data_IF_924580380252
#
_entry.id   IF_924580380252
#
_cell.length_a   1.000
_cell.length_b   1.000
_cell.length_c   1.000
_cell.angle_alpha   90.00
_cell.angle_beta   90.00
_cell.angle_gamma   90.00
#
_symmetry.space_group_name_H-M   'P 1'
#
loop_
_entity.id
_entity.type
_entity.pdbx_description
1 polymer ?
#
# COMPACT_ATOMS: atom_id res chain seq x y z
N UNK A 1 -65.89 11.00 29.53
CA UNK A 1 -66.28 9.91 28.59
C UNK A 1 -65.25 9.36 28.03
N UNK A 2 -65.24 7.44 27.84
CA UNK A 2 -64.62 7.04 27.21
C UNK A 2 -63.05 6.60 26.94
N UNK A 3 -62.02 6.35 28.22
CA UNK A 3 -62.29 4.89 28.21
C UNK A 3 -61.84 4.50 26.59
N UNK A 4 -60.62 3.73 26.69
CA UNK A 4 -60.30 2.99 25.44
C UNK A 4 -58.88 2.69 25.72
N UNK A 5 -58.27 1.26 26.18
CA UNK A 5 -57.60 0.50 26.97
C UNK A 5 -56.90 -0.57 25.76
N UNK A 6 -56.19 -0.73 24.88
CA UNK A 6 -55.91 -1.62 24.13
C UNK A 6 -54.87 -2.28 24.74
N UNK A 7 -55.38 -3.64 25.22
CA UNK A 7 -55.31 -5.09 25.75
C UNK A 7 -54.38 -5.67 24.73
N UNK A 8 -53.22 -5.97 24.43
CA UNK A 8 -52.05 -7.11 23.34
C UNK A 8 -52.50 -8.30 24.06
N UNK A 9 -53.25 -9.20 23.56
CA UNK A 9 -52.92 -10.51 24.47
C UNK A 9 -51.37 -11.06 24.04
N UNK A 10 -51.02 -11.69 24.59
CA UNK A 10 -49.55 -12.78 24.40
C UNK A 10 -49.86 -13.99 24.03
N UNK A 11 -50.35 -15.05 23.06
CA UNK A 11 -50.68 -15.80 22.84
C UNK A 11 -49.25 -16.69 22.99
N UNK A 12 -49.57 -17.47 24.04
CA UNK A 12 -48.72 -18.60 24.05
C UNK A 12 -49.22 -19.81 23.19
N UNK A 13 -47.88 -20.60 22.36
CA UNK A 13 -47.92 -21.60 21.66
C UNK A 13 -47.01 -21.48 20.48
N UNK A 14 -45.59 -22.03 20.51
CA UNK A 14 -45.43 -22.72 19.55
C UNK A 14 -44.07 -23.41 20.15
N UNK A 15 -44.24 -24.30 20.67
CA UNK A 15 -43.09 -25.54 21.11
C UNK A 15 -43.23 -26.05 19.76
N UNK A 16 -42.75 -26.08 18.98
CA UNK A 16 -42.10 -26.69 17.88
C UNK A 16 -40.88 -27.51 18.89
N UNK A 17 -41.34 -29.00 18.50
CA UNK A 17 -40.24 -29.94 18.33
C UNK A 17 -38.27 -29.54 18.14
N UNK A 18 -37.59 -29.59 19.08
CA UNK A 18 -36.27 -29.60 19.22
C UNK A 18 -35.72 -31.18 18.63
N UNK A 19 -35.90 -31.81 17.61
CA UNK A 19 -35.22 -32.99 17.27
C UNK A 19 -33.73 -32.67 17.85
N UNK A 20 -33.67 -34.08 18.63
CA UNK A 20 -32.28 -34.08 19.27
C UNK A 20 -31.35 -35.03 18.31
N UNK A 21 -30.54 -33.94 17.20
CA UNK A 21 -29.65 -34.59 16.48
C UNK A 21 -28.73 -35.58 17.28
N UNK A 22 -29.05 -37.04 16.29
CA UNK A 22 -28.08 -37.92 16.74
C UNK A 22 -26.56 -37.94 16.86
N UNK A 23 -25.88 -37.69 17.89
CA UNK A 23 -24.64 -37.45 17.95
C UNK A 23 -23.77 -38.29 16.80
N UNK A 24 -22.92 -37.41 15.54
CA UNK A 24 -22.48 -37.94 14.22
C UNK A 24 -21.25 -38.70 15.34
N UNK A 25 -21.67 -40.11 14.48
CA UNK A 25 -20.79 -41.26 15.04
C UNK A 25 -19.21 -40.75 14.84
N UNK A 26 -18.69 -41.11 16.01
CA UNK A 26 -17.01 -40.77 16.37
C UNK A 26 -16.42 -41.74 15.25
N UNK A 27 -16.06 -41.31 14.13
CA UNK A 27 -15.41 -41.44 13.43
C UNK A 27 -13.68 -41.79 14.07
N UNK A 28 -13.67 -43.18 14.55
CA UNK A 28 -12.05 -43.11 15.26
C UNK A 28 -11.17 -42.41 14.35
N UNK A 29 -10.69 -41.79 14.22
CA UNK A 29 -9.76 -41.29 13.61
C UNK A 29 -8.50 -42.09 13.33
N UNK A 30 -8.19 -42.82 12.42
CA UNK A 30 -6.40 -43.56 12.36
C UNK A 30 -6.13 -42.34 12.25
N UNK A 31 -4.84 -42.55 13.63
CA UNK A 31 -3.77 -41.70 13.48
C UNK A 31 -2.51 -41.97 12.18
N UNK A 32 -2.99 -41.58 10.95
CA UNK A 32 -2.35 -41.35 10.10
C UNK A 32 -0.82 -41.83 10.59
N UNK A 33 0.37 -42.16 9.91
CA UNK A 33 1.69 -42.00 10.48
C UNK A 33 2.09 -40.99 9.73
N UNK A 34 3.03 -40.53 10.61
CA UNK A 34 3.94 -39.37 9.67
C UNK A 34 4.60 -40.11 8.82
N UNK A 35 5.58 -39.97 7.63
CA UNK A 35 6.60 -40.23 7.22
C UNK A 35 8.12 -39.84 7.77
N UNK A 36 8.68 -40.59 7.48
CA UNK A 36 10.22 -39.74 8.01
C UNK A 36 10.65 -38.75 7.37
N UNK A 37 11.05 -37.86 6.08
CA UNK A 37 10.95 -36.91 6.24
C UNK A 37 9.53 -35.93 6.99
N UNK A 38 8.72 -36.18 6.90
CA UNK A 38 7.35 -35.50 7.68
C UNK A 38 7.95 -35.70 9.36
N UNK A 39 8.18 -36.35 9.33
CA UNK A 39 8.85 -36.14 11.49
C UNK A 39 10.22 -35.54 11.37
N UNK A 40 10.96 -35.71 10.59
CA UNK A 40 12.38 -34.39 10.55
C UNK A 40 11.87 -32.88 9.82
N UNK A 41 11.12 -32.97 9.85
CA UNK A 41 10.42 -31.03 9.54
C UNK A 41 9.99 -30.76 10.73
N UNK A 42 9.13 -31.84 11.69
CA UNK A 42 8.47 -31.47 12.61
C UNK A 42 9.37 -31.19 13.53
N UNK A 43 10.95 -31.95 13.80
CA UNK A 43 11.70 -31.89 14.29
C UNK A 43 12.10 -30.66 14.42
N UNK A 44 12.73 -30.13 13.46
CA UNK A 44 13.26 -29.16 12.67
C UNK A 44 12.36 -27.60 13.18
N UNK A 45 11.20 -27.68 12.76
CA UNK A 45 10.50 -26.86 13.31
C UNK A 45 10.44 -26.59 14.77
N UNK A 46 10.29 -27.60 15.84
CA UNK A 46 9.98 -27.80 17.37
C UNK A 46 11.31 -26.95 17.74
N UNK A 47 12.41 -27.34 17.07
CA UNK A 47 13.66 -26.62 16.96
C UNK A 47 13.60 -25.74 17.24
N UNK A 48 12.89 -25.25 16.27
CA UNK A 48 12.79 -23.59 16.06
C UNK A 48 11.83 -22.55 16.67
N UNK A 49 11.19 -23.30 18.10
CA UNK A 49 9.76 -23.25 18.80
C UNK A 49 9.02 -22.75 17.47
N UNK A 50 8.97 -23.15 16.42
CA UNK A 50 7.86 -23.43 15.17
C UNK A 50 6.81 -24.88 15.63
N UNK A 51 5.64 -24.37 15.16
CA UNK A 51 4.65 -25.55 15.81
C UNK A 51 4.91 -27.15 15.18
N UNK A 52 3.78 -27.71 15.43
CA UNK A 52 4.29 -29.07 15.50
C UNK A 52 3.48 -29.82 14.38
N UNK A 53 3.87 -30.69 13.31
CA UNK A 53 3.00 -31.23 12.08
C UNK A 53 1.84 -31.91 12.85
N UNK A 54 0.89 -32.06 11.95
CA UNK A 54 0.02 -33.29 12.01
C UNK A 54 -0.74 -33.35 10.92
N UNK A 55 -0.65 -35.16 10.04
CA UNK A 55 -1.37 -35.22 8.94
C UNK A 55 -2.93 -34.98 8.83
N UNK A 56 -3.19 -34.94 8.05
CA UNK A 56 -4.56 -34.82 7.80
C UNK A 56 -5.19 -34.72 6.08
N UNK A 57 -5.11 -36.20 5.61
CA UNK A 57 -5.23 -36.15 4.59
C UNK A 57 -4.10 -36.10 3.60
N UNK A 58 -4.76 -35.30 2.29
CA UNK A 58 -3.56 -35.12 1.09
C UNK A 58 -2.72 -33.47 2.43
N UNK A 59 -3.03 -32.83 2.97
CA UNK A 59 -2.72 -31.66 3.75
C UNK A 59 -1.64 -32.39 4.81
N UNK A 60 -0.73 -31.57 5.55
CA UNK A 60 -0.29 -31.13 6.61
C UNK A 60 -0.96 -30.00 7.29
N UNK A 61 -1.37 -30.10 8.79
CA UNK A 61 -1.79 -29.53 9.67
C UNK A 61 -0.40 -28.91 10.14
N UNK A 62 0.12 -27.63 10.07
CA UNK A 62 1.39 -26.88 11.06
C UNK A 62 0.18 -26.03 12.15
N UNK A 63 1.04 -26.40 13.30
CA UNK A 63 0.06 -26.29 15.01
C UNK A 63 0.98 -25.32 16.09
N UNK A 64 0.93 -24.22 16.59
CA UNK A 64 1.64 -23.82 17.35
C UNK A 64 2.21 -24.20 18.49
N UNK A 65 3.30 -24.52 18.77
CA UNK A 65 3.33 -25.13 20.10
C UNK A 65 2.80 -24.66 21.37
N UNK A 66 2.44 -23.27 21.40
CA UNK A 66 1.86 -22.53 22.52
C UNK A 66 0.22 -22.83 21.82
N UNK A 67 -0.49 -23.46 23.13
CA UNK A 67 -1.51 -24.13 23.37
C UNK A 67 -2.48 -23.10 22.57
N UNK A 68 -2.51 -22.04 22.17
CA UNK A 68 -3.67 -20.68 22.24
C UNK A 68 -4.74 -21.16 20.85
N UNK A 69 -5.85 -20.50 20.51
CA UNK A 69 -6.41 -20.70 19.52
C UNK A 69 -5.56 -19.46 17.96
N UNK A 70 -4.87 -20.53 17.90
CA UNK A 70 -4.45 -20.04 16.68
C UNK A 70 -4.83 -21.01 15.59
N UNK A 71 -5.35 -20.07 14.26
CA UNK A 71 -5.81 -20.59 13.08
C UNK A 71 -4.83 -21.36 12.80
N UNK A 72 -5.60 -22.56 12.54
CA UNK A 72 -4.95 -24.40 11.90
C UNK A 72 -4.58 -23.26 10.47
N UNK A 73 -3.45 -24.26 9.90
CA UNK A 73 -2.68 -23.48 8.94
C UNK A 73 -2.38 -25.08 8.05
N UNK A 74 -2.81 -25.42 7.47
CA UNK A 74 -2.69 -26.69 6.07
C UNK A 74 -1.70 -26.26 5.20
N UNK A 75 -1.01 -27.24 4.46
CA UNK A 75 0.01 -27.11 3.12
C UNK A 75 -0.06 -28.23 2.74
N UNK A 76 -0.05 -28.92 1.38
CA UNK A 76 -0.04 -30.14 0.62
C UNK A 76 1.25 -30.53 0.57
N UNK A 77 1.25 -31.59 1.15
CA UNK A 77 2.00 -32.56 1.57
C UNK A 77 3.02 -33.31 0.15
N UNK A 78 2.56 -32.59 -1.14
CA UNK A 78 3.30 -32.17 -1.88
C UNK A 78 4.21 -31.54 -1.61
N UNK A 79 4.68 -30.70 -0.65
CA UNK A 79 5.39 -29.28 -0.39
C UNK A 79 6.01 -29.44 0.48
N UNK A 80 6.65 -30.48 1.30
CA UNK A 80 6.94 -31.43 2.53
C UNK A 80 8.30 -31.18 2.44
N UNK A 81 9.10 -31.91 0.90
CA UNK A 81 10.02 -31.75 0.57
C UNK A 81 10.82 -30.52 0.31
N UNK A 82 9.88 -29.79 -0.43
CA UNK A 82 10.30 -28.18 -0.41
C UNK A 82 10.31 -27.04 0.73
N UNK A 83 9.58 -27.67 2.23
CA UNK A 83 9.88 -27.11 3.26
C UNK A 83 10.96 -27.46 3.70
N UNK A 84 11.43 -28.75 4.07
CA UNK A 84 12.95 -29.51 4.55
C UNK A 84 13.56 -28.37 3.42
N UNK A 85 14.05 -28.30 2.32
CA UNK A 85 15.21 -27.54 1.78
C UNK A 85 15.19 -26.17 2.17
N UNK A 86 13.93 -25.44 2.11
CA UNK A 86 13.92 -24.05 2.66
C UNK A 86 14.50 -24.07 4.05
N UNK A 87 14.23 -24.89 5.16
CA UNK A 87 14.40 -24.82 6.46
C UNK A 87 16.01 -24.98 6.52
N UNK A 88 16.50 -25.61 5.57
CA UNK A 88 17.96 -25.68 5.56
C UNK A 88 18.76 -24.61 5.22
N UNK A 89 18.00 -22.85 4.97
CA UNK A 89 18.64 -21.80 4.56
C UNK A 89 18.81 -21.29 5.89
N UNK A 90 19.87 -20.13 5.34
CA UNK A 90 20.43 -19.09 6.52
C UNK A 90 19.29 -18.22 6.61
N UNK A 91 17.86 -18.53 7.77
CA UNK A 91 16.93 -17.17 7.26
C UNK A 91 17.33 -16.43 8.28
N UNK A 92 17.25 -15.11 8.00
CA UNK A 92 17.28 -14.00 8.67
C UNK A 92 15.77 -13.14 8.93
N UNK A 93 15.15 -13.37 10.00
CA UNK A 93 13.99 -12.52 10.54
C UNK A 93 13.97 -11.10 9.98
N UNK A 94 13.20 -10.71 9.21
CA UNK A 94 13.58 -9.20 8.84
C UNK A 94 12.59 -7.68 10.12
N UNK A 95 13.38 -7.35 9.84
CA UNK A 95 13.68 -6.34 12.00
C UNK A 95 12.07 -5.49 11.43
N UNK A 96 11.78 -5.07 10.55
CA UNK A 96 10.24 -4.47 10.68
C UNK A 96 9.20 -4.77 9.97
N UNK A 97 9.35 -5.80 9.47
CA UNK A 97 8.36 -6.03 8.52
C UNK A 97 7.96 -8.00 8.68
N UNK A 98 6.55 -8.37 8.81
CA UNK A 98 6.23 -9.78 8.81
C UNK A 98 6.75 -10.51 7.32
N UNK A 99 8.34 -10.99 7.55
CA UNK A 99 8.77 -11.58 6.81
C UNK A 99 10.66 -11.71 7.25
N UNK A 100 11.09 -12.62 6.03
CA UNK A 100 12.41 -12.99 6.25
C UNK A 100 13.07 -12.61 4.64
N UNK A 101 14.79 -12.94 4.97
CA UNK A 101 15.52 -12.68 3.92
C UNK A 101 16.02 -13.87 4.23
N UNK A 102 16.84 -14.29 2.91
CA UNK A 102 17.40 -15.81 2.51
C UNK A 102 19.07 -14.97 2.04
N UNK A 103 20.29 -14.45 2.91
CA UNK A 103 21.40 -13.81 2.50
C UNK A 103 22.19 -14.94 1.15
N UNK A 104 22.58 -16.35 1.39
CA UNK A 104 22.71 -16.69 0.12
C UNK A 104 21.91 -17.06 -1.00
N UNK A 105 20.80 -16.67 -0.97
CA UNK A 105 19.95 -16.53 -2.16
C UNK A 105 19.82 -14.79 -2.44
N UNK A 106 20.49 -14.02 -2.22
CA UNK A 106 20.15 -12.45 -2.33
C UNK A 106 18.47 -12.57 -2.35
N UNK A 107 17.51 -13.09 -1.42
CA UNK A 107 16.19 -13.28 -1.30
C UNK A 107 15.53 -12.59 0.09
N UNK A 108 14.23 -12.05 -0.24
CA UNK A 108 13.64 -11.65 0.68
C UNK A 108 12.09 -11.62 0.17
N UNK A 109 11.37 -12.13 1.12
CA UNK A 109 9.56 -12.54 1.26
C UNK A 109 9.22 -11.66 2.55
N UNK A 110 8.34 -10.63 1.84
CA UNK A 110 7.66 -10.07 2.82
C UNK A 110 6.22 -10.10 2.89
N UNK A 111 5.07 -10.17 3.93
CA UNK A 111 3.29 -10.12 3.72
C UNK A 111 3.25 -9.12 3.17
N UNK A 112 2.00 -8.96 2.72
CA UNK A 112 1.56 -7.92 2.50
C UNK A 112 -0.60 -7.92 2.83
N UNK A 113 -0.30 -6.65 3.40
CA UNK A 113 -2.01 -6.55 3.36
C UNK A 113 -2.37 -6.29 2.52
N UNK A 114 -3.75 -6.68 2.01
CA UNK A 114 -4.31 -6.15 0.46
C UNK A 114 -6.03 -5.35 1.21
N UNK A 115 -5.83 -4.15 1.01
CA UNK A 115 -7.07 -3.00 1.26
C UNK A 115 -8.29 -3.19 0.15
N UNK A 116 -7.63 -3.40 -0.75
CA UNK A 116 -9.07 -3.69 -2.24
C UNK A 116 -10.00 -4.80 -1.79
N UNK A 117 -11.11 -4.77 -1.83
CA UNK A 117 -12.02 -5.65 -1.31
C UNK A 117 -11.89 -7.12 -1.93
N UNK A 118 -12.63 -7.28 -2.11
CA UNK A 118 -12.92 -9.20 -1.85
C UNK A 118 -12.71 -9.34 -3.89
N UNK A 119 -12.04 -8.31 -3.98
CA UNK A 119 -11.97 -8.89 -5.95
C UNK A 119 -10.42 -8.73 -6.40
N UNK A 120 -9.48 -8.46 -5.40
CA UNK A 120 -8.09 -8.17 -6.17
C UNK A 120 -7.45 -9.75 -6.57
N UNK A 121 -7.62 -10.67 -5.79
CA UNK A 121 -7.08 -11.88 -6.38
C UNK A 121 -7.32 -12.21 -7.65
N UNK A 122 -8.91 -11.58 -8.27
CA UNK A 122 -9.29 -11.70 -9.50
C UNK A 122 -8.54 -10.52 -10.24
N UNK A 123 -8.81 -9.66 -9.63
CA UNK A 123 -7.64 -8.36 -10.71
C UNK A 123 -6.16 -9.19 -10.63
N UNK A 124 -5.27 -9.38 -10.52
CA UNK A 124 -4.56 -9.69 -10.44
C UNK A 124 -4.46 -11.12 -11.41
N UNK A 125 -5.31 -12.20 -11.11
CA UNK A 125 -5.24 -13.24 -12.31
C UNK A 125 -5.97 -12.76 -13.58
N UNK A 126 -6.21 -11.60 -13.69
CA UNK A 126 -6.45 -10.82 -14.73
C UNK A 126 -5.64 -9.96 -15.40
N UNK A 127 -4.32 -9.51 -14.41
CA UNK A 127 -3.14 -8.86 -14.50
C UNK A 127 -2.26 -9.54 -16.02
N UNK A 128 -2.39 -9.16 -17.14
CA UNK A 128 -1.49 -9.27 -18.20
C UNK A 128 -0.03 -9.50 -17.08
N UNK A 129 0.75 -10.39 -17.59
CA UNK A 129 2.30 -9.98 -17.33
C UNK A 129 3.08 -10.01 -18.64
N UNK A 130 4.12 -9.52 -18.66
CA UNK A 130 5.21 -9.87 -19.93
C UNK A 130 5.56 -10.99 -19.44
N UNK A 131 5.30 -11.70 -20.74
CA UNK A 131 5.60 -13.64 -20.40
C UNK A 131 7.04 -13.33 -20.68
N UNK A 132 7.58 -14.21 -19.19
CA UNK A 132 8.95 -13.83 -18.66
C UNK A 132 9.61 -15.29 -19.21
N UNK A 133 9.55 -15.43 -20.31
CA UNK A 133 9.94 -16.76 -20.86
C UNK A 133 12.08 -16.76 -20.11
N UNK A 134 11.94 -15.42 -20.14
CA UNK A 134 13.81 -15.43 -20.25
C UNK A 134 14.38 -14.90 -18.27
N UNK A 135 13.06 -14.88 -17.42
CA UNK A 135 13.85 -14.94 -15.98
C UNK A 135 14.30 -16.16 -15.37
N UNK A 136 15.75 -16.17 -14.99
CA UNK A 136 16.34 -16.86 -14.27
C UNK A 136 15.60 -17.87 -13.63
N UNK A 137 14.59 -16.44 -12.33
CA UNK A 137 13.93 -17.45 -11.75
C UNK A 137 12.77 -17.69 -11.94
N UNK A 138 12.23 -18.18 -12.78
CA UNK A 138 11.13 -18.32 -13.48
C UNK A 138 10.73 -19.54 -13.91
N UNK A 139 12.69 -20.22 -13.78
CA UNK A 139 12.59 -21.73 -14.48
C UNK A 139 12.11 -22.11 -13.00
N UNK A 140 11.44 -23.61 -12.96
CA UNK A 140 11.27 -24.84 -12.42
C UNK A 140 12.05 -25.35 -11.37
N UNK A 141 13.21 -25.26 -11.93
CA UNK A 141 14.51 -25.60 -11.81
C UNK A 141 15.23 -24.85 -10.84
N UNK A 142 14.18 -23.40 -10.28
CA UNK A 142 15.35 -22.51 -9.37
C UNK A 142 14.55 -23.12 -7.63
N UNK A 143 16.05 -23.22 -6.88
CA UNK A 143 15.79 -24.12 -5.58
C UNK A 143 15.00 -22.87 -4.32
N UNK A 144 14.27 -21.41 -4.60
CA UNK A 144 13.22 -21.71 -4.46
C UNK A 144 12.25 -21.47 -5.59
N UNK A 145 12.14 -23.26 -4.98
CA UNK A 145 10.35 -23.75 -5.90
C UNK A 145 9.30 -23.18 -5.08
N UNK A 146 8.76 -22.29 -6.17
CA UNK A 146 7.19 -21.06 -6.40
C UNK A 146 6.25 -21.91 -5.65
N UNK A 147 5.02 -22.27 -5.13
CA UNK A 147 4.51 -23.39 -4.96
C UNK A 147 2.88 -22.72 -6.70
N UNK A 148 2.53 -23.86 -7.06
CA UNK A 148 1.26 -23.41 -7.89
C UNK A 148 0.82 -22.50 -6.35
N UNK A 149 -0.25 -22.00 -6.79
CA UNK A 149 -1.43 -21.55 -5.97
C UNK A 149 -2.63 -22.24 -5.05
N UNK A 150 -2.31 -23.36 -4.61
CA UNK A 150 -3.38 -24.21 -4.10
C UNK A 150 -3.43 -23.31 -2.92
N UNK A 151 -4.55 -22.64 -2.84
CA UNK A 151 -4.80 -22.70 -1.37
C UNK A 151 -4.95 -23.60 -0.39
N UNK A 152 -4.13 -22.96 0.92
CA UNK A 152 -4.71 -23.19 2.00
C UNK A 152 -6.34 -23.77 2.27
N UNK A 153 -6.55 -25.11 2.68
CA UNK A 153 -8.14 -25.50 2.76
C UNK A 153 -8.25 -25.12 4.25
N UNK A 154 -8.88 -23.88 4.19
CA UNK A 154 -9.87 -23.79 5.63
C UNK A 154 -10.79 -24.77 5.50
N UNK A 155 -11.42 -24.46 6.94
CA UNK A 155 -12.19 -25.99 7.27
C UNK A 155 -13.57 -25.38 6.60
N UNK A 156 -13.92 -26.69 5.45
CA UNK A 156 -15.22 -26.35 5.20
C UNK A 156 -16.37 -25.97 4.53
N UNK A 157 -16.64 -24.38 5.42
CA UNK A 157 -17.92 -23.83 5.56
C UNK A 157 -17.93 -22.64 4.14
N UNK A 158 -16.84 -22.43 3.23
CA UNK A 158 -16.18 -21.58 2.42
C UNK A 158 -15.91 -22.14 1.23
N UNK A 159 -15.90 -23.37 0.75
CA UNK A 159 -15.06 -23.83 -0.41
C UNK A 159 -15.65 -23.49 -1.57
N UNK A 160 -16.95 -22.42 -1.71
CA UNK A 160 -17.61 -21.68 -2.83
C UNK A 160 -16.39 -20.42 -3.40
N UNK A 161 -15.54 -19.44 -2.51
CA UNK A 161 -15.41 -18.60 -2.63
C UNK A 161 -13.45 -18.74 -3.29
N UNK A 162 -13.19 -19.95 -2.44
CA UNK A 162 -11.35 -20.34 -2.45
C UNK A 162 -10.92 -20.51 -3.78
N UNK A 163 -11.99 -21.61 -5.06
CA UNK A 163 -11.04 -21.29 -5.82
C UNK A 163 -10.86 -20.38 -7.41
N UNK A 164 -11.02 -19.34 -6.80
CA UNK A 164 -11.09 -17.97 -7.86
C UNK A 164 -9.67 -17.30 -7.53
N UNK A 165 -8.89 -17.79 -6.49
CA UNK A 165 -7.57 -17.55 -6.01
C UNK A 165 -6.04 -17.97 -6.06
N UNK A 166 -6.52 -19.36 -6.78
CA UNK A 166 -5.75 -20.14 -7.23
C UNK A 166 -4.11 -19.84 -7.92
N UNK A 167 -4.03 -18.77 -8.47
CA UNK A 167 -3.39 -18.67 -9.80
C UNK A 167 -3.17 -17.28 -9.99
N UNK A 168 -3.26 -16.07 -8.61
CA UNK A 168 -2.60 -14.94 -9.02
C UNK A 168 -1.42 -14.54 -8.44
N UNK A 169 -0.67 -14.99 -9.60
CA UNK A 169 0.93 -15.00 -9.70
C UNK A 169 1.06 -13.67 -10.30
N UNK A 170 1.91 -12.64 -10.70
CA UNK A 170 2.86 -11.51 -11.06
C UNK A 170 4.07 -11.76 -10.83
N UNK A 171 4.71 -11.92 -11.34
CA UNK A 171 6.79 -12.26 -11.68
C UNK A 171 7.09 -11.30 -12.98
N UNK A 172 7.65 -10.43 -12.41
CA UNK A 172 8.34 -9.41 -13.06
C UNK A 172 10.01 -9.18 -13.05
N UNK A 173 10.65 -8.56 -13.45
CA UNK A 173 11.75 -8.89 -13.60
C UNK A 173 12.80 -7.78 -14.36
N UNK A 174 13.60 -7.01 -13.61
CA UNK A 174 14.16 -5.71 -14.56
C UNK A 174 15.40 -6.11 -15.81
N UNK A 175 15.37 -4.95 -16.65
CA UNK A 175 15.84 -5.40 -17.97
C UNK A 175 17.13 -6.00 -17.99
N UNK A 176 17.76 -5.97 -16.74
CA UNK A 176 18.76 -6.67 -16.56
C UNK A 176 18.94 -8.06 -16.34
N UNK A 177 17.74 -8.62 -16.11
CA UNK A 177 17.81 -9.95 -15.13
C UNK A 177 18.27 -9.99 -13.83
N UNK A 178 18.83 -8.89 -12.85
CA UNK A 178 19.20 -8.87 -11.71
C UNK A 178 18.68 -8.55 -10.91
N UNK A 179 17.11 -8.16 -11.13
CA UNK A 179 15.98 -8.31 -9.60
C UNK A 179 14.90 -8.53 -10.43
N UNK A 180 14.59 -9.63 -9.75
CA UNK A 180 12.86 -10.66 -10.20
C UNK A 180 12.36 -10.24 -9.16
N UNK A 181 10.65 -9.66 -8.95
CA UNK A 181 9.95 -9.44 -8.26
C UNK A 181 9.04 -10.28 -8.48
N UNK A 182 8.17 -11.04 -7.44
CA UNK A 182 7.28 -11.93 -7.25
C UNK A 182 6.12 -11.60 -6.55
N UNK A 183 5.05 -11.14 -6.93
CA UNK A 183 3.60 -11.31 -6.19
C UNK A 183 2.99 -12.44 -6.17
N UNK A 184 2.80 -12.74 -5.13
CA UNK A 184 2.31 -14.27 -5.08
C UNK A 184 1.90 -15.19 -4.01
N UNK A 185 1.35 -16.24 -3.60
CA UNK A 185 0.97 -17.01 -2.25
C UNK A 185 2.66 -16.91 -2.17
N UNK A 186 2.15 -17.24 -0.61
CA UNK A 186 3.69 -17.32 0.43
C UNK A 186 4.25 -18.75 -0.24
N UNK A 187 5.67 -18.84 0.26
CA UNK A 187 6.42 -19.96 0.44
C UNK A 187 5.46 -21.07 1.69
N UNK A 188 6.18 -22.33 1.61
CA UNK A 188 6.17 -22.80 2.52
C UNK A 188 6.76 -22.94 3.91
N UNK A 189 7.96 -22.34 3.85
CA UNK A 189 8.26 -21.48 4.74
C UNK A 189 7.85 -20.13 5.58
N UNK A 190 7.72 -19.41 4.88
CA UNK A 190 6.65 -18.31 5.42
C UNK A 190 5.61 -18.88 5.89
N UNK A 191 4.78 -19.71 5.46
CA UNK A 191 3.59 -20.22 6.05
C UNK A 191 3.85 -21.00 7.46
N UNK A 192 5.04 -21.66 7.60
CA UNK A 192 5.70 -22.11 8.84
C UNK A 192 6.18 -21.43 9.78
N UNK A 193 7.13 -20.48 9.28
CA UNK A 193 7.25 -18.85 9.81
C UNK A 193 6.07 -18.21 10.99
N UNK A 194 5.16 -18.28 9.63
CA UNK A 194 4.11 -17.10 10.12
C UNK A 194 3.13 -18.09 11.64
N UNK A 195 3.30 -18.86 11.81
CA UNK A 195 2.36 -19.84 12.86
C UNK A 195 2.49 -19.41 13.79
N UNK A 196 3.28 -18.24 14.51
CA UNK A 196 3.52 -17.26 15.30
C UNK A 196 2.56 -16.21 15.45
N UNK A 197 2.39 -15.48 14.17
CA UNK A 197 1.38 -14.38 13.86
C UNK A 197 -0.20 -15.00 13.73
N UNK A 198 -1.47 -14.35 14.30
CA UNK A 198 -2.71 -14.79 14.61
C UNK A 198 -3.10 -14.37 13.08
N UNK A 199 -2.54 -12.91 12.20
CA UNK A 199 -3.29 -12.99 11.55
C UNK A 199 -3.45 -13.92 10.13
N UNK A 200 -4.23 -13.78 8.83
CA UNK A 200 -3.92 -14.59 7.97
C UNK A 200 -3.21 -13.85 6.60
N UNK A 201 -1.76 -14.11 6.46
CA UNK A 201 -1.49 -13.49 5.28
C UNK A 201 -1.75 -14.13 4.10
N UNK A 202 -2.37 -13.18 3.06
CA UNK A 202 -2.83 -14.03 1.62
C UNK A 202 -1.65 -14.02 0.68
N UNK A 203 -1.13 -12.86 0.40
CA UNK A 203 -0.59 -12.49 -0.78
C UNK A 203 1.03 -12.09 -0.18
N UNK A 204 2.09 -12.21 -0.46
CA UNK A 204 3.22 -12.07 -0.24
C UNK A 204 4.62 -11.55 -1.61
N UNK A 205 5.14 -10.57 -0.93
CA UNK A 205 5.79 -9.77 -2.34
C UNK A 205 7.24 -10.44 -2.00
N UNK A 206 7.92 -11.42 -3.60
CA UNK A 206 9.13 -11.61 -3.49
C UNK A 206 10.18 -10.83 -4.18
N UNK A 207 11.17 -10.79 -3.86
CA UNK A 207 11.84 -10.08 -4.32
C UNK A 207 13.56 -10.86 -4.60
N UNK A 208 14.17 -10.74 -5.77
CA UNK A 208 15.33 -11.88 -5.98
C UNK A 208 16.11 -11.29 -5.93
N UNK A 209 17.62 -11.39 -5.58
CA UNK A 209 18.71 -10.50 -6.24
C UNK A 209 19.50 -11.34 -6.92
N UNK A 210 20.85 -10.98 -7.63
CA UNK A 210 21.06 -11.73 -8.18
C UNK A 210 23.04 -12.27 -7.29
N UNK A 211 22.31 -12.91 -6.71
CA UNK A 211 23.35 -13.76 -5.50
C UNK A 211 23.25 -13.84 -4.38
N UNK A 212 24.19 -14.39 -3.68
CA UNK A 212 24.23 -13.95 -2.10
C UNK A 212 24.55 -12.93 -1.83
N UNK A 213 23.76 -11.95 -0.81
CA UNK A 213 24.54 -10.88 -0.64
C UNK A 213 24.11 -10.72 0.89
N UNK A 214 25.21 -9.23 1.60
CA UNK A 214 24.89 -9.20 3.10
C UNK A 214 23.15 -8.59 3.64
N UNK A 215 22.58 -9.36 4.94
CA UNK A 215 21.26 -9.02 5.38
C UNK A 215 20.79 -7.31 5.13
N UNK A 216 21.85 -6.52 4.96
CA UNK A 216 21.41 -5.53 5.07
C UNK A 216 21.53 -4.77 3.43
N UNK A 217 22.21 -5.18 2.87
CA UNK A 217 22.01 -4.90 1.25
C UNK A 217 20.74 -5.37 1.01
N UNK A 218 20.74 -6.69 0.83
CA UNK A 218 19.24 -7.25 0.82
C UNK A 218 18.41 -6.31 1.12
N UNK A 219 17.89 -5.80 2.56
CA UNK A 219 16.91 -4.94 3.09
C UNK A 219 16.85 -3.79 2.46
N UNK A 220 17.78 -2.98 2.26
CA UNK A 220 17.86 -1.93 1.85
C UNK A 220 17.49 -1.68 0.00
N UNK A 221 17.98 -2.94 -1.04
CA UNK A 221 17.70 -2.99 -2.18
C UNK A 221 16.47 -3.34 -2.49
N UNK A 222 16.13 -4.44 -1.38
CA UNK A 222 14.69 -4.80 -1.61
C UNK A 222 13.69 -3.67 -0.88
N UNK A 223 13.70 -3.00 -0.22
CA UNK A 223 12.82 -2.11 0.17
C UNK A 223 12.84 -1.20 -0.70
N UNK A 224 13.72 -0.49 -1.25
CA UNK A 224 13.93 0.44 -2.82
C UNK A 224 13.26 -0.02 -3.96
N UNK A 225 13.06 -1.40 -4.10
CA UNK A 225 12.21 -2.26 -5.10
C UNK A 225 10.69 -1.98 -5.02
N UNK A 226 10.77 -2.40 -3.60
CA UNK A 226 9.27 -3.01 -2.99
C UNK A 226 8.09 -1.80 -2.90
N UNK A 227 8.77 -0.44 -2.53
CA UNK A 227 8.08 0.51 -2.26
C UNK A 227 7.80 0.97 -3.38
N UNK A 228 8.72 1.30 -4.54
CA UNK A 228 8.33 1.51 -5.89
C UNK A 228 7.45 0.86 -7.00
N UNK A 229 7.97 -0.26 -6.74
CA UNK A 229 6.66 -1.76 -7.34
C UNK A 229 5.25 -1.13 -6.67
N UNK A 230 4.83 -0.82 -5.41
CA UNK A 230 3.63 -1.00 -4.97
C UNK A 230 2.98 0.55 -5.40
N UNK A 231 4.26 1.55 -4.95
CA UNK A 231 3.48 2.95 -5.79
C UNK A 231 2.99 2.69 -7.07
N UNK A 232 3.89 1.95 -8.26
CA UNK A 232 3.46 1.65 -9.24
C UNK A 232 2.29 1.03 -9.74
N UNK A 233 2.03 -0.31 -8.86
CA UNK A 233 0.73 -0.74 -8.75
C UNK A 233 -0.48 -0.04 -8.27
N UNK A 234 -0.16 0.34 -7.16
CA UNK A 234 -1.28 1.33 -6.95
C UNK A 234 -1.71 3.01 -7.95
N UNK A 235 -0.57 3.32 -8.14
CA UNK A 235 -1.32 4.66 -9.41
C UNK A 235 -1.20 3.88 -10.53
N UNK A 236 -1.06 2.97 -10.96
CA UNK A 236 -1.46 2.49 -12.27
C UNK A 236 -2.47 1.39 -12.85
N UNK A 237 -2.45 0.74 -11.32
CA UNK A 237 -3.45 -0.55 -11.61
C UNK A 237 -4.30 -0.54 -10.65
N UNK A 238 -3.98 0.93 -9.80
CA UNK A 238 -5.32 1.05 -9.03
C UNK A 238 -5.43 -0.49 -7.47
N UNK A 239 -4.56 -0.72 -7.52
CA UNK A 239 -4.32 -1.98 -6.24
C UNK A 239 -3.11 -1.38 -5.21
N UNK A 240 -3.76 -1.52 -3.77
CA UNK A 240 -3.54 -0.54 -2.53
C UNK A 240 -2.94 -1.90 -1.80
N UNK A 241 -1.61 -2.23 -1.77
CA UNK A 241 -1.12 -3.24 -1.14
C UNK A 241 0.37 -2.09 -0.10
N UNK A 242 -0.16 -2.68 1.48
CA UNK A 242 0.57 -2.72 2.58
C UNK A 242 1.83 -3.40 2.90
N UNK A 243 2.62 -2.95 2.96
CA UNK A 243 3.54 -4.35 3.68
C UNK A 243 3.48 -3.87 5.22
N UNK A 244 3.29 -5.40 5.41
CA UNK A 244 2.64 -5.60 6.44
C UNK A 244 3.80 -5.54 8.26
N UNK A 245 3.60 -4.61 8.86
CA UNK A 245 4.48 -4.55 9.79
C UNK A 245 4.13 -5.50 10.91
N UNK A 246 5.75 -5.83 11.91
CA UNK A 246 5.62 -6.78 12.85
C UNK A 246 4.99 -6.88 14.02
N UNK A 247 4.73 -5.30 14.21
CA UNK A 247 4.13 -4.92 15.54
C UNK A 247 2.78 -4.14 14.83
N UNK A 248 2.38 -4.32 13.91
CA UNK A 248 1.22 -3.95 13.56
C UNK A 248 -0.06 -4.94 13.85
N UNK A 249 -0.42 -5.91 15.50
CA UNK A 249 -1.66 -6.52 15.21
C UNK A 249 -2.69 -6.14 14.78
N UNK A 250 -3.16 -4.88 14.56
CA UNK A 250 -4.25 -4.05 14.20
C UNK A 250 -4.82 -4.56 13.34
N UNK A 251 -5.87 -4.98 13.52
CA UNK A 251 -7.47 -5.81 12.75
C UNK A 251 -7.51 -4.68 11.48
N UNK A 252 -6.82 -5.50 10.49
CA UNK A 252 -7.14 -4.65 9.01
C UNK A 252 -8.80 -4.82 8.58
N UNK A 253 -9.58 -3.70 9.43
CA UNK A 253 -10.78 -3.27 9.25
C UNK A 253 -11.14 -3.28 7.47
N UNK A 254 -11.86 -4.87 6.90
CA UNK A 254 -11.85 -4.78 5.40
C UNK A 254 -12.76 -3.34 5.11
N UNK A 255 -12.20 -2.63 4.27
CA UNK A 255 -12.65 -1.12 3.66
C UNK A 255 -13.00 -1.49 2.26
N UNK A 256 -13.98 -0.76 1.58
CA UNK A 256 -14.53 -1.00 0.17
C UNK A 256 -13.59 -0.03 -0.64
N UNK A 257 -12.63 -0.53 -1.21
CA UNK A 257 -11.95 0.12 -2.28
C UNK A 257 -12.86 0.53 -3.58
N UNK A 258 -12.39 1.66 -3.96
CA UNK A 258 -13.46 2.26 -5.27
C UNK A 258 -12.52 1.65 -6.14
N UNK A 259 -13.69 1.21 -7.47
CA UNK A 259 -12.39 0.56 -8.74
C UNK A 259 -12.17 1.99 -9.34
N UNK A 260 -10.53 2.31 -9.51
CA UNK A 260 -10.34 2.82 -10.79
C UNK A 260 -9.92 1.97 -11.99
N UNK A 261 -10.48 2.82 -13.25
CA UNK A 261 -10.11 2.08 -14.47
C UNK A 261 -8.45 1.39 -14.60
N UNK A 262 -8.36 0.26 -14.45
CA UNK A 262 -6.94 -0.48 -14.12
C UNK A 262 -6.63 -0.85 -15.24
N UNK A 263 -5.45 -0.48 -15.38
CA UNK A 263 -4.20 -1.07 -16.50
C UNK A 263 -4.40 -2.31 -16.29
N UNK A 264 -4.89 -3.51 -17.15
CA UNK A 264 -4.68 -4.62 -17.44
C UNK A 264 -2.65 -5.36 -17.11
N UNK A 265 -2.18 -4.84 -17.51
CA UNK A 265 -0.70 -4.78 -17.40
C UNK A 265 0.21 -4.31 -15.86
N UNK A 266 0.81 -5.59 -15.74
CA UNK A 266 1.55 -5.36 -14.66
C UNK A 266 2.98 -5.41 -15.14
N UNK A 267 3.93 -4.16 -14.90
CA UNK A 267 5.45 -4.13 -15.42
C UNK A 267 6.55 -3.98 -14.05
N UNK A 268 7.54 -4.32 -14.26
CA UNK A 268 8.67 -4.28 -13.45
C UNK A 268 8.98 -2.72 -13.11
N UNK A 269 8.96 -2.17 -11.99
CA UNK A 269 8.73 -0.60 -11.39
C UNK A 269 10.12 0.25 -12.23
N UNK A 270 9.63 1.13 -12.84
CA UNK A 270 10.73 2.54 -13.75
C UNK A 270 11.17 3.47 -12.85
N UNK A 271 10.18 3.71 -12.09
CA UNK A 271 10.60 4.75 -11.41
C UNK A 271 11.12 4.22 -9.84
N UNK A 272 11.83 5.49 -9.79
CA UNK A 272 13.01 4.48 -7.98
C UNK A 272 12.70 6.02 -6.91
N UNK A 273 11.68 5.70 -6.31
CA UNK A 273 10.98 6.01 -5.31
C UNK A 273 11.88 6.07 -4.06
N UNK A 274 11.72 7.17 -3.30
CA UNK A 274 12.47 7.08 -1.77
C UNK A 274 11.25 6.72 -1.07
N UNK A 275 11.59 5.55 -0.08
CA UNK A 275 10.66 4.73 0.67
C UNK A 275 9.42 5.88 1.58
N UNK A 276 10.31 6.60 2.31
CA UNK A 276 9.18 7.14 3.11
C UNK A 276 7.99 8.33 1.99
N UNK A 277 8.53 8.49 1.10
CA UNK A 277 7.60 9.00 -0.26
C UNK A 277 6.67 7.90 -0.33
N UNK A 278 7.11 6.99 -0.92
CA UNK A 278 6.26 5.65 -1.43
C UNK A 278 5.34 4.97 -0.26
N UNK A 279 6.02 5.09 0.98
CA UNK A 279 4.95 4.76 2.14
C UNK A 279 3.90 5.64 2.73
N UNK A 280 4.67 7.35 2.48
CA UNK A 280 3.28 8.34 2.66
C UNK A 280 2.31 8.30 1.51
N UNK A 281 2.48 8.05 0.74
CA UNK A 281 1.67 7.68 -0.94
C UNK A 281 0.46 6.85 -0.53
N UNK A 282 1.08 5.75 -0.14
CA UNK A 282 0.34 4.40 0.26
C UNK A 282 -0.76 4.54 0.84
N UNK A 283 0.07 4.58 2.42
CA UNK A 283 -0.34 5.52 3.56
C UNK A 283 -1.69 5.97 3.23
N UNK A 284 -1.40 7.07 2.33
CA UNK A 284 -2.63 7.96 2.34
C UNK A 284 -4.03 7.36 1.18
N UNK A 285 -3.52 6.07 0.71
CA UNK A 285 -4.64 5.44 -0.41
C UNK A 285 -5.31 3.76 0.74
N UNK A 286 -4.31 4.03 1.67
CA UNK A 286 -4.65 2.89 2.79
C UNK A 286 -5.39 3.39 3.64
N UNK A 287 -6.33 4.86 3.66
CA UNK A 287 -6.68 5.58 5.40
C UNK A 287 -8.35 6.01 4.53
N UNK A 288 -9.10 5.03 3.19
CA UNK A 288 -10.34 5.54 3.42
C UNK A 288 -11.75 5.73 4.43
N UNK A 289 -12.51 7.19 4.26
CA UNK A 289 -13.13 7.50 5.41
C UNK A 289 -12.47 8.15 6.57
N UNK A 290 -11.34 8.48 6.48
CA UNK A 290 -10.55 9.64 7.26
C UNK A 290 -9.78 10.57 5.73
N UNK A 291 -10.41 11.67 5.10
CA UNK A 291 -10.15 12.07 4.48
C UNK A 291 -8.88 13.24 4.81
N UNK A 292 -9.41 13.67 5.95
CA UNK A 292 -8.52 14.92 6.77
C UNK A 292 -6.64 13.85 6.43
N UNK A 293 -7.35 13.06 7.30
CA UNK A 293 -5.68 11.90 7.31
C UNK A 293 -4.97 11.85 5.64
N UNK A 294 -5.93 11.48 4.90
CA UNK A 294 -5.44 11.26 3.66
C UNK A 294 -4.86 11.97 2.82
N UNK A 295 -5.70 13.34 2.82
CA UNK A 295 -5.12 14.66 2.72
C UNK A 295 -3.69 14.96 3.04
N UNK A 296 -3.62 14.83 5.07
CA UNK A 296 -2.32 14.97 5.22
C UNK A 296 -1.32 13.96 4.62
N UNK A 297 -1.32 13.21 4.31
CA UNK A 297 -0.08 12.09 3.92
C UNK A 297 0.15 12.53 2.47
N UNK A 298 -0.63 12.47 1.40
CA UNK A 298 -0.14 12.92 0.69
C UNK A 298 0.64 14.79 0.69
N UNK A 299 -0.04 15.58 1.17
CA UNK A 299 0.68 16.84 1.13
C UNK A 299 2.35 16.73 1.60
N UNK A 300 2.64 15.84 2.98
CA UNK A 300 3.57 15.54 3.16
C UNK A 300 4.16 14.74 2.36
N UNK A 301 3.61 14.26 1.69
CA UNK A 301 4.67 13.69 0.21
C UNK A 301 5.07 14.41 -0.89
N UNK A 302 4.17 16.12 -0.96
CA UNK A 302 4.43 16.70 -1.65
C UNK A 302 5.63 18.10 -1.01
N UNK A 303 5.80 17.98 0.68
CA UNK A 303 6.79 18.38 1.11
C UNK A 303 7.68 18.45 0.97
N UNK A 304 8.18 17.12 0.89
CA UNK A 304 9.38 16.50 0.25
C UNK A 304 10.29 16.71 -0.92
N UNK A 305 9.14 17.36 -1.78
CA UNK A 305 10.08 18.20 -3.13
C UNK A 305 10.06 19.46 -2.68
N UNK A 306 9.08 20.27 -2.34
CA UNK A 306 9.28 21.91 -2.08
C UNK A 306 10.82 22.28 -2.11
N UNK A 307 11.66 22.07 -0.38
CA UNK A 307 12.99 23.02 -1.27
C UNK A 307 13.61 22.20 -2.12
N UNK A 308 13.24 21.29 -2.94
CA UNK A 308 14.46 21.01 -3.88
C UNK A 308 13.56 21.46 -4.60
N UNK A 309 12.61 21.37 -5.34
CA UNK A 309 11.78 21.95 -5.93
C UNK A 309 12.55 23.85 -6.35
N UNK A 310 12.00 24.79 -5.30
CA UNK A 310 12.23 25.86 -5.15
C UNK A 310 14.00 26.62 -5.21
N UNK A 311 14.73 25.51 -4.57
CA UNK A 311 16.04 25.51 -4.92
C UNK A 311 17.04 25.34 -6.69
N UNK A 312 16.38 24.46 -7.22
CA UNK A 312 16.66 24.14 -8.41
C UNK A 312 15.96 25.06 -9.53
N UNK A 313 14.88 25.66 -9.36
CA UNK A 313 14.30 26.75 -9.90
C UNK A 313 15.21 28.44 -9.72
N UNK A 314 15.78 28.51 -8.18
CA UNK A 314 16.83 29.80 -8.22
C UNK A 314 17.75 29.43 -9.11
N UNK A 315 18.26 28.59 -8.86
CA UNK A 315 19.87 27.61 -9.55
C UNK A 315 19.84 28.08 -10.92
N UNK A 316 18.91 27.57 -12.15
CA UNK A 316 18.27 28.12 -13.16
C UNK A 316 17.98 29.59 -13.32
N UNK A 317 17.03 30.49 -12.79
CA UNK A 317 17.23 31.64 -13.01
C UNK A 317 18.74 32.13 -12.56
N UNK A 318 19.54 31.78 -11.73
CA UNK A 318 21.03 32.23 -11.47
C UNK A 318 21.97 32.08 -12.61
N UNK A 319 21.51 30.56 -13.29
CA UNK A 319 22.30 30.55 -14.25
C UNK A 319 22.04 31.39 -15.57
N UNK A 320 20.30 31.64 -15.65
CA UNK A 320 19.90 32.19 -16.52
C UNK A 320 20.61 33.94 -16.82
N UNK A 321 20.70 34.25 -15.34
CA UNK A 321 21.37 36.06 -15.44
C UNK A 321 22.92 35.83 -15.40
N UNK A 322 23.54 34.95 -15.17
CA UNK A 322 25.16 35.09 -15.70
C UNK A 322 25.83 34.20 -17.04
N UNK A 323 24.44 33.85 -17.95
CA UNK A 323 24.61 33.39 -18.67
C UNK A 323 24.12 34.44 -19.84
N UNK A 324 23.75 35.40 -19.17
CA UNK A 324 23.70 36.76 -19.92
C UNK A 324 24.55 37.40 -20.73
N UNK A 325 25.08 38.08 -21.95
CA UNK A 325 25.84 38.41 -22.45
C UNK A 325 26.04 39.91 -21.85
N UNK A 326 24.82 40.52 -21.76
CA UNK A 326 25.15 41.82 -21.00
C UNK A 326 25.12 41.73 -19.66
N UNK A 327 25.39 40.62 -18.98
CA UNK A 327 25.73 40.64 -17.54
C UNK A 327 26.98 40.81 -17.15
N UNK A 328 27.56 41.94 -16.38
CA UNK A 328 28.51 42.67 -15.82
C UNK A 328 28.74 42.24 -14.39
N UNK A 329 30.08 41.78 -14.12
CA UNK A 329 30.47 41.03 -12.89
C UNK A 329 30.88 42.33 -11.72
N UNK A 330 31.14 43.59 -12.93
CA UNK A 330 31.80 44.72 -12.35
C UNK A 330 30.32 46.12 -12.04
N UNK A 331 28.80 45.30 -12.05
CA UNK A 331 28.09 46.44 -12.03
C UNK A 331 27.57 45.36 -10.75
N UNK A 332 27.55 46.36 -9.70
CA UNK A 332 26.83 45.69 -8.33
C UNK A 332 25.40 46.19 -8.47
N UNK A 333 24.58 46.60 -9.76
CA UNK A 333 23.22 46.00 -9.67
C UNK A 333 22.73 45.11 -10.44
N UNK A 334 23.62 44.33 -11.11
CA UNK A 334 23.55 42.91 -11.60
C UNK A 334 24.01 41.84 -10.18
N UNK A 335 24.76 42.40 -9.34
CA UNK A 335 25.27 41.55 -8.52
C UNK A 335 23.96 41.68 -7.73
N UNK A 336 23.67 43.22 -7.16
CA UNK A 336 22.26 42.79 -6.54
C UNK A 336 21.17 41.78 -6.95
N UNK A 337 20.99 41.64 -8.52
CA UNK A 337 20.18 41.19 -8.48
C UNK A 337 20.52 39.47 -8.72
N UNK A 338 21.87 39.34 -9.02
CA UNK A 338 21.87 37.53 -8.59
C UNK A 338 21.82 37.28 -6.63
N UNK A 339 21.85 38.66 -5.97
CA UNK A 339 21.67 38.28 -4.75
C UNK A 339 20.19 38.24 -3.92
N UNK A 340 19.41 38.78 -4.74
CA UNK A 340 17.71 38.88 -4.81
C UNK A 340 17.69 37.41 -5.50
N UNK A 341 17.59 37.18 -6.60
CA UNK A 341 17.50 35.45 -6.53
C UNK A 341 17.31 34.81 -5.23
N UNK A 342 18.51 34.48 -4.62
CA UNK A 342 19.69 33.63 -3.68
C UNK A 342 18.39 34.10 -2.49
N UNK A 343 18.30 35.50 -1.75
CA UNK A 343 17.38 35.65 -0.76
C UNK A 343 15.87 35.60 -1.05
N UNK A 344 15.46 35.42 -2.05
CA UNK A 344 13.95 34.90 -2.31
C UNK A 344 13.97 33.61 -1.65
N UNK A 345 14.77 32.54 -1.93
CA UNK A 345 14.71 31.10 -1.84
C UNK A 345 15.00 31.49 -0.21
N UNK A 346 15.42 32.14 0.08
CA UNK A 346 15.71 31.98 1.71
C UNK A 346 14.53 32.67 2.63
N UNK A 347 13.66 33.27 2.11
CA UNK A 347 13.03 34.18 2.57
C UNK A 347 11.33 33.63 2.06
N UNK A 348 11.45 32.69 1.52
CA UNK A 348 9.82 32.08 0.68
C UNK A 348 9.40 31.21 1.33
N UNK A 349 8.00 32.17 1.94
CA UNK A 349 6.95 31.19 2.64
C UNK A 349 6.74 30.13 2.47
N UNK A 350 6.09 29.04 3.56
CA UNK A 350 5.71 27.63 2.88
C UNK A 350 4.69 27.53 1.54
N UNK A 351 3.86 28.34 1.51
CA UNK A 351 2.61 28.52 0.43
C UNK A 351 3.29 29.35 -1.34
N UNK A 352 4.03 30.28 -0.79
CA UNK A 352 5.28 30.02 -2.06
C UNK A 352 5.83 29.19 -2.66
N UNK A 353 6.90 28.69 -1.94
CA UNK A 353 7.57 27.14 -2.02
C UNK A 353 6.29 26.50 -2.45
N UNK A 354 4.89 25.93 -2.13
CA UNK A 354 4.24 25.16 -2.74
C UNK A 354 3.96 25.46 -3.94
N UNK A 355 3.50 27.02 -4.35
CA UNK A 355 3.29 27.55 -5.24
C UNK A 355 4.09 27.37 -6.47
N UNK A 356 5.30 27.63 -5.89
CA UNK A 356 6.47 27.20 -7.43
C UNK A 356 6.71 25.19 -7.55
N UNK A 357 6.48 24.71 -7.02
CA UNK A 357 6.28 23.48 -6.49
C UNK A 357 4.93 22.84 -7.59
N UNK A 358 3.79 23.43 -7.73
CA UNK A 358 2.64 22.93 -8.51
C UNK A 358 3.24 23.49 -9.50
N UNK A 359 3.47 24.75 -9.91
CA UNK A 359 3.97 25.35 -10.98
C UNK A 359 4.72 24.71 -12.08
N UNK A 360 5.83 24.29 -11.36
CA UNK A 360 7.06 23.83 -11.89
C UNK A 360 7.09 21.88 -12.47
N UNK A 361 6.14 21.82 -11.67
CA UNK A 361 6.00 19.92 -11.87
C UNK A 361 4.96 19.59 -12.07
N UNK A 362 3.67 20.05 -12.38
CA UNK A 362 2.56 19.58 -12.17
C UNK A 362 1.76 20.09 -13.82
N UNK A 363 1.47 19.16 -14.68
CA UNK A 363 0.97 19.84 -16.22
C UNK A 363 -0.44 20.33 -15.88
N UNK A 364 -0.94 21.41 -16.62
CA UNK A 364 -1.48 22.13 -16.50
C UNK A 364 -3.29 21.46 -16.94
N UNK A 365 -3.01 21.02 -17.95
CA UNK A 365 -4.17 19.96 -18.50
C UNK A 365 -4.42 19.03 -17.80
N UNK A 366 -3.72 18.45 -17.12
CA UNK A 366 -4.35 17.03 -16.41
C UNK A 366 -4.77 17.44 -15.48
N UNK A 367 -4.68 18.89 -14.69
CA UNK A 367 -4.97 19.20 -13.34
C UNK A 367 -6.78 20.18 -13.93
N UNK A 368 -6.62 20.53 -15.27
CA UNK A 368 -7.78 20.73 -15.80
C UNK A 368 -8.94 20.02 -16.26
N UNK A 369 -8.71 18.79 -16.95
CA UNK A 369 -9.14 17.37 -17.00
C UNK A 369 -9.86 17.26 -15.80
N UNK A 370 -8.89 16.74 -14.93
CA UNK A 370 -9.25 16.49 -13.47
C UNK A 370 -10.97 17.28 -13.29
N UNK A 371 -10.36 18.60 -13.06
CA UNK A 371 -11.83 19.68 -12.25
C UNK A 371 -12.71 19.54 -13.40
N UNK A 372 -12.95 19.34 -14.45
CA UNK A 372 -13.89 18.88 -15.65
C UNK A 372 -14.78 17.21 -15.00
N UNK A 373 -14.03 16.69 -13.99
CA UNK A 373 -15.04 15.79 -13.68
C UNK A 373 -16.32 16.00 -13.13
N UNK A 374 -17.24 15.36 -13.07
CA UNK A 374 -18.60 15.50 -12.25
C UNK A 374 -18.71 15.67 -10.59
N UNK A 375 -17.81 16.85 -10.35
CA UNK A 375 -17.52 16.76 -8.66
C UNK A 375 -18.70 17.51 -8.03
N UNK A 376 -20.11 18.00 -8.69
CA UNK A 376 -21.04 18.20 -7.98
C UNK A 376 -20.82 19.52 -7.48
N UNK A 377 -20.29 20.61 -8.60
CA UNK A 377 -19.61 21.86 -7.89
C UNK A 377 -18.77 22.01 -6.82
N UNK A 378 -17.85 20.78 -6.09
CA UNK A 378 -17.21 20.95 -5.34
C UNK A 378 -15.88 22.42 -5.15
N UNK A 379 -15.73 22.51 -6.40
CA UNK A 379 -14.54 23.09 -6.65
C UNK A 379 -15.31 24.86 -6.97
N UNK A 380 -16.36 25.05 -6.50
CA UNK A 380 -17.18 26.63 -7.02
C UNK A 380 -17.15 27.48 -5.82
N UNK A 381 -17.59 28.75 -6.01
CA UNK A 381 -17.68 29.31 -5.24
C UNK A 381 -18.71 29.12 -3.57
N UNK A 382 -19.79 28.24 -4.14
CA UNK A 382 -20.70 27.52 -3.07
C UNK A 382 -20.12 26.15 -2.72
N UNK A 383 -18.96 25.72 -2.86
CA UNK A 383 -17.93 24.33 -2.70
C UNK A 383 -18.88 23.80 -1.07
N UNK A 384 -18.84 22.78 -0.78
CA UNK A 384 -18.79 22.32 0.50
C UNK A 384 -17.72 22.64 1.82
N UNK A 385 -17.22 23.16 1.35
CA UNK A 385 -15.69 23.22 2.22
C UNK A 385 -15.51 24.86 2.57
N UNK A 386 -15.93 25.63 4.08
CA UNK A 386 -15.82 26.83 4.48
C UNK A 386 -14.40 27.35 4.21
N UNK A 387 -14.55 28.95 3.91
CA UNK A 387 -13.60 29.77 3.69
C UNK A 387 -12.38 29.16 3.00
N UNK A 388 -12.44 27.91 1.57
CA UNK A 388 -11.40 27.61 1.03
C UNK A 388 -11.96 28.29 -0.34
N UNK A 389 -10.55 28.89 -1.46
CA UNK A 389 -10.85 29.42 -2.58
C UNK A 389 -11.80 28.31 -3.61
N UNK A 390 -12.35 28.86 -4.46
CA UNK A 390 -13.13 28.24 -5.59
C UNK A 390 -11.81 27.96 -6.26
N UNK A 391 -12.13 27.48 -7.59
CA UNK A 391 -10.88 26.79 -8.33
C UNK A 391 -11.89 27.49 -10.31
N UNK A 392 -11.08 28.71 -10.74
CA UNK A 392 -11.99 29.16 -11.92
C UNK A 392 -10.92 28.87 -13.58
N UNK A 393 -11.83 28.16 -14.17
CA UNK A 393 -10.89 27.42 -15.42
C UNK A 393 -10.59 29.12 -16.22
N UNK A 394 -11.46 30.28 -16.18
CA UNK A 394 -10.98 30.86 -16.75
C UNK A 394 -11.10 32.41 -16.30
N UNK A 395 -9.78 32.16 -14.91
CA UNK A 395 -9.31 33.42 -14.26
C UNK A 395 -8.50 34.34 -14.93
N UNK A 396 -8.26 35.46 -15.60
CA UNK A 396 -7.55 36.10 -16.08
C UNK A 396 -6.21 36.88 -14.89
N UNK A 397 -6.52 36.82 -13.68
CA UNK A 397 -5.69 37.29 -12.56
C UNK A 397 -4.93 36.18 -12.47
N UNK A 398 -5.10 34.73 -12.22
CA UNK A 398 -4.42 34.07 -11.54
C UNK A 398 -3.89 32.64 -12.37
N UNK A 399 -3.64 31.75 -13.02
CA UNK A 399 -3.45 30.49 -13.29
C UNK A 399 -4.28 29.97 -12.20
N UNK A 400 -4.97 27.99 -13.07
CA UNK A 400 -5.48 27.35 -12.66
C UNK A 400 -4.33 26.79 -11.75
N UNK A 401 -3.67 26.22 -11.61
CA UNK A 401 -2.28 26.10 -10.99
C UNK A 401 -2.03 26.78 -9.69
N UNK A 402 -2.06 28.17 -9.89
CA UNK A 402 -1.92 28.71 -8.79
C UNK A 402 -3.25 28.70 -7.53
N UNK A 403 -4.71 29.11 -8.21
CA UNK A 403 -5.62 28.42 -7.66
C UNK A 403 -5.51 27.32 -6.95
N UNK A 404 -5.31 25.93 -7.13
CA UNK A 404 -5.15 25.14 -6.67
C UNK A 404 -4.10 25.18 -5.50
N UNK A 405 -2.74 25.38 -6.09
CA UNK A 405 -2.31 25.59 -4.45
C UNK A 405 -2.52 26.41 -3.40
N UNK A 406 -3.35 27.34 -3.70
CA UNK A 406 -3.59 28.11 -2.86
C UNK A 406 -4.88 27.08 -1.66
N UNK A 407 -5.72 26.23 -2.80
CA UNK A 407 -6.86 25.77 -2.27
C UNK A 407 -6.01 24.47 -1.32
N UNK A 408 -5.57 24.41 -1.80
CA UNK A 408 -4.33 23.05 -0.75
C UNK A 408 -3.79 23.76 0.01
N UNK A 409 -2.93 24.33 0.26
CA UNK A 409 -2.22 24.85 0.91
C UNK A 409 -3.71 25.53 2.23
N UNK A 410 -4.53 25.90 1.89
CA UNK A 410 -5.58 26.61 2.78
C UNK A 410 -6.09 25.17 3.29
N UNK A 411 -6.44 24.49 2.98
CA UNK A 411 -6.93 23.16 3.68
C UNK A 411 -6.08 22.43 4.49
N UNK A 412 -4.57 22.68 4.05
CA UNK A 412 -4.01 21.67 5.13
C UNK A 412 -3.97 22.68 6.00
N UNK A 413 -3.89 24.00 6.02
CA UNK A 413 -3.30 24.91 7.24
C UNK A 413 -4.71 24.78 8.29
N UNK A 414 -6.10 24.29 7.57
CA UNK A 414 -6.87 24.27 8.28
C UNK A 414 -7.02 22.88 9.08
N UNK A 415 -6.29 21.94 8.60
CA UNK A 415 -6.72 20.08 9.18
C UNK A 415 -5.43 20.23 10.34
N UNK A 416 -4.38 21.31 10.56
CA UNK A 416 -3.42 21.29 11.20
C UNK A 416 -3.13 22.64 12.13
N UNK A 417 -4.18 23.45 12.19
CA UNK A 417 -3.60 24.47 13.04
C UNK A 417 -5.00 24.98 13.37
N UNK A 418 -4.85 24.85 14.71
CA UNK A 418 -6.00 25.69 15.55
C UNK A 418 -6.20 27.17 15.57
N UNK A 419 -7.10 27.58 15.88
CA UNK A 419 -7.72 29.11 15.62
C UNK A 419 -6.53 29.97 16.26
N UNK A 420 -6.07 29.75 16.56
CA UNK A 420 -5.01 31.05 17.23
C UNK A 420 -3.66 32.09 16.31
N UNK A 421 -3.76 31.47 14.33
CA UNK A 421 -3.19 31.96 13.84
C UNK A 421 -4.04 33.77 13.25
N UNK A 422 -4.34 34.89 13.57
CA UNK A 422 -4.89 36.16 13.10
C UNK A 422 -4.85 36.08 12.10
N UNK A 423 -3.60 35.80 11.13
CA UNK A 423 -3.93 35.30 9.45
C UNK A 423 -4.66 34.55 9.00
N UNK A 424 -5.27 33.23 9.57
CA UNK A 424 -6.38 32.89 8.71
C UNK A 424 -7.85 33.13 9.40
N UNK A 425 -8.22 34.25 9.70
CA UNK A 425 -9.33 34.92 9.94
C UNK A 425 -10.22 33.87 11.24
N UNK A 426 -11.82 34.18 11.02
CA UNK A 426 -12.74 33.03 11.74
C UNK A 426 -12.78 31.78 11.17
N UNK A 427 -11.99 31.43 10.21
CA UNK A 427 -12.34 30.22 9.55
C UNK A 427 -11.78 28.89 10.80
N UNK A 428 -13.10 28.48 10.66
CA UNK A 428 -12.95 27.26 11.73
C UNK A 428 -12.22 25.97 11.57
N UNK A 429 -11.62 25.53 12.37
CA UNK A 429 -10.48 24.20 12.42
C UNK A 429 -11.00 23.15 11.76
N UNK A 430 -10.74 22.18 10.71
CA UNK A 430 -11.88 21.12 9.86
C UNK A 430 -11.10 20.20 11.06
N UNK A 431 -12.48 19.41 11.74
CA UNK A 431 -12.30 18.69 12.45
C UNK A 431 -12.84 17.22 11.75
N UNK A 432 -11.91 16.08 12.41
CA UNK A 432 -12.37 14.82 11.94
C UNK A 432 -13.92 14.71 11.95
N UNK A 433 -14.15 13.75 11.30
CA UNK A 433 -15.60 13.40 11.11
C UNK A 433 -16.90 14.04 11.52
N UNK A 434 -16.48 15.35 10.69
CA UNK A 434 -17.44 16.60 10.29
C UNK A 434 -18.10 16.53 8.88
N UNK A 435 -19.28 17.02 9.09
CA UNK A 435 -19.38 16.62 7.45
C UNK A 435 -18.40 17.40 6.61
N UNK A 436 -17.81 18.53 6.96
CA UNK A 436 -17.22 19.15 5.89
C UNK A 436 -15.84 18.47 5.58
N UNK A 437 -15.13 17.62 6.96
CA UNK A 437 -14.43 16.47 6.40
C UNK A 437 -14.80 15.34 5.63
N UNK A 438 -15.84 14.95 5.73
CA UNK A 438 -16.46 13.92 4.89
C UNK A 438 -16.66 14.32 3.25
N UNK A 439 -16.05 15.68 3.00
CA UNK A 439 -16.60 15.80 2.06
C UNK A 439 -15.43 16.30 1.57
N UNK A 440 -14.59 16.08 1.98
CA UNK A 440 -12.95 16.26 1.11
C UNK A 440 -12.47 15.32 0.00
N UNK A 441 -13.36 14.33 -0.08
CA UNK A 441 -13.05 13.27 -1.08
C UNK A 441 -12.65 13.43 -2.07
N UNK A 442 -13.00 14.68 -2.91
CA UNK A 442 -12.52 15.19 -4.15
C UNK A 442 -11.40 16.46 -4.00
N UNK A 443 -11.05 16.84 -3.15
CA UNK A 443 -9.77 17.57 -2.71
C UNK A 443 -8.55 16.36 -2.51
N UNK A 444 -9.02 14.86 -1.50
CA UNK A 444 -8.07 14.33 -1.96
C UNK A 444 -7.30 13.36 -2.91
N UNK A 445 -8.33 13.16 -4.01
CA UNK A 445 -8.16 12.96 -5.14
C UNK A 445 -7.09 14.23 -6.05
N UNK A 446 -7.46 15.38 -5.78
CA UNK A 446 -7.02 16.12 -6.40
C UNK A 446 -5.95 16.32 -5.57
N UNK A 447 -5.04 16.34 -4.74
CA UNK A 447 -3.79 16.15 -3.88
C UNK A 447 -2.78 14.73 -4.44
N UNK A 448 -3.91 13.75 -4.31
CA UNK A 448 -3.11 12.43 -5.07
C UNK A 448 -2.41 13.05 -6.53
N UNK A 449 -3.30 13.33 -7.23
CA UNK A 449 -3.10 13.70 -8.40
C UNK A 449 -1.94 14.63 -8.76
N UNK A 450 -2.03 15.73 -7.60
CA UNK A 450 -0.49 16.61 -7.64
C UNK A 450 0.84 15.48 -7.10
N UNK A 451 0.47 14.47 -6.12
CA UNK A 451 1.66 13.70 -5.77
C UNK A 451 1.90 13.01 -6.82
N UNK A 452 1.55 12.50 -7.52
CA UNK A 452 2.05 11.95 -8.50
C UNK A 452 2.65 12.62 -9.90
N UNK A 453 1.97 13.51 -10.17
CA UNK A 453 2.46 14.70 -11.26
C UNK A 453 3.91 15.57 -10.80
N UNK A 454 3.77 15.35 -9.69
CA UNK A 454 5.30 15.88 -9.13
C UNK A 454 6.47 14.93 -8.80
N UNK A 455 5.84 13.59 -8.44
CA UNK A 455 6.71 12.24 -7.97
C UNK A 455 7.42 12.15 -9.55
N UNK A 456 6.52 11.99 -10.73
CA UNK A 456 7.03 12.06 -11.89
C UNK A 456 7.73 12.67 -12.27
N UNK A 457 7.31 14.12 -12.38
CA UNK A 457 8.48 15.14 -12.58
C UNK A 457 9.80 15.19 -11.94
N UNK A 458 10.34 14.00 -10.68
CA UNK A 458 11.24 14.22 -10.45
C UNK A 458 12.45 12.82 -10.42
N UNK A 459 11.26 11.83 -11.42
CA UNK A 459 12.28 10.90 -11.74
C UNK A 459 13.21 11.14 -12.88
#
# INVERSE_FOLDING_TARGET
MTEESDSLDMTTDDAAFMEVEDPLPSTSKQKEMLTDVESEISAELAKRGLGAIAVSGDDIELKPLSGGFVPRRTMPRSHVETLRDQLGWRIVDHPLYVGYSVPDLGFLEVALDLYSGTGAGRQLSKMMHSSSEECQYSDEAHPVRILPARTLHFSSEFKSVQSRYEDARIHLYDRRGDICIELSNHTPLFLALTLKWRNRVKLTLKVYLNGPAEPEDIEAECERVLHSFLYELNTRNGLVFAIRRRESDQDARRQKSRQLKLQEEARFPSITLQSEVATLFNLASLTPGNYPLAFLYYYQALEYFMSKTVRRTAIRDVRRILLDHRFNERDDEEISKLIGVVERVTNTSEGNQFRVLISECVREDEVVAFLKKPWNNHFANKGPIEAVPAIHLNNKTSTVLEQVADRVYKIRNRIVHAKDDPRFGDARVLLPQSGEAESLGPDVELVRLLAMEVILANQ
#
